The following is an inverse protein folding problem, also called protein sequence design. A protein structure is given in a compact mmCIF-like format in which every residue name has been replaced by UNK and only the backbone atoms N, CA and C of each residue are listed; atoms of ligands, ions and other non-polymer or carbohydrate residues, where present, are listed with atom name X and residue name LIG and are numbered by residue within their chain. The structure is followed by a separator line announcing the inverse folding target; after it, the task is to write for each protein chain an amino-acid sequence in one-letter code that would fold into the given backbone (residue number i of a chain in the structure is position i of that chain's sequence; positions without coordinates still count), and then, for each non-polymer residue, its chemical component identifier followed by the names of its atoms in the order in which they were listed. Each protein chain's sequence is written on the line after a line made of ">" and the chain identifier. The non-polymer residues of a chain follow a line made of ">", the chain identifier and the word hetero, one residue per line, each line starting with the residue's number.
data_IF_125687173469
#
_entry.id   IF_125687173469
#
_cell.length_a   1.000
_cell.length_b   1.000
_cell.length_c   1.000
_cell.angle_alpha   90.00
_cell.angle_beta   90.00
_cell.angle_gamma   90.00
#
_symmetry.space_group_name_H-M   'P 1'
#
loop_
_entity.id
_entity.type
_entity.pdbx_description
1 polymer ?
#
# COMPACT_ATOMS: atom_id res chain seq x y z
N UNK A 1 -19.15 14.39 -17.49
CA UNK A 1 -18.47 14.01 -16.23
C UNK A 1 -19.52 13.60 -14.95
N UNK A 2 -20.27 13.68 -14.78
CA UNK A 2 -21.35 12.87 -13.50
C UNK A 2 -21.29 11.27 -13.35
N UNK A 3 -21.16 10.42 -13.69
CA UNK A 3 -21.04 8.99 -13.60
C UNK A 3 -19.24 8.34 -12.94
N UNK A 4 -18.17 9.31 -13.28
CA UNK A 4 -17.29 9.36 -12.55
C UNK A 4 -16.69 9.56 -11.14
N UNK A 5 -17.43 10.20 -10.55
CA UNK A 5 -17.76 10.84 -9.65
C UNK A 5 -17.98 10.06 -8.53
N UNK A 6 -19.72 9.33 -9.15
CA UNK A 6 -20.49 8.40 -8.51
C UNK A 6 -20.05 7.20 -8.04
N UNK A 7 -18.90 6.58 -9.39
CA UNK A 7 -18.09 5.33 -8.88
C UNK A 7 -16.99 5.24 -7.95
N UNK A 8 -16.35 6.32 -7.88
CA UNK A 8 -15.60 6.49 -6.74
C UNK A 8 -16.01 6.81 -5.32
N UNK A 9 -17.17 8.08 -5.31
CA UNK A 9 -17.55 7.49 -3.98
C UNK A 9 -18.33 6.12 -3.37
N UNK A 10 -18.90 5.64 -4.48
CA UNK A 10 -19.75 4.23 -4.59
C UNK A 10 -18.43 3.14 -3.67
N UNK A 11 -17.36 3.51 -4.36
CA UNK A 11 -16.17 2.22 -4.23
C UNK A 11 -15.32 2.40 -2.69
N UNK A 12 -15.35 3.95 -2.06
CA UNK A 12 -14.41 4.32 -1.22
C UNK A 12 -15.69 3.92 -0.20
N UNK A 13 -17.39 4.25 -0.52
CA UNK A 13 -18.16 4.01 1.14
C UNK A 13 -17.65 2.28 1.09
N UNK A 14 -18.00 1.93 0.08
CA UNK A 14 -17.47 -0.12 0.44
C UNK A 14 -16.46 0.25 0.67
N UNK A 15 -14.81 0.74 0.78
CA UNK A 15 -13.77 0.42 1.68
C UNK A 15 -13.99 0.50 3.46
N UNK A 16 -14.67 1.82 3.60
CA UNK A 16 -15.04 2.04 4.77
C UNK A 16 -16.02 1.31 5.33
N UNK A 17 -17.38 0.60 4.65
CA UNK A 17 -17.84 -0.38 5.27
C UNK A 17 -17.19 -1.53 5.46
N UNK A 18 -16.59 -2.00 4.95
CA UNK A 18 -15.47 -3.24 5.17
C UNK A 18 -14.74 -3.36 5.94
N UNK A 19 -14.09 -1.70 6.43
CA UNK A 19 -13.36 -1.98 7.42
C UNK A 19 -12.30 -1.98 7.18
N UNK A 20 -11.64 -1.92 5.60
CA UNK A 20 -9.94 -1.78 5.16
C UNK A 20 -9.32 -0.78 5.55
N UNK A 21 -8.90 -0.88 6.92
CA UNK A 21 -7.81 0.07 7.72
C UNK A 21 -6.68 -0.12 6.49
N UNK A 22 -5.51 0.73 7.55
CA UNK A 22 -4.42 0.75 7.41
C UNK A 22 -3.56 0.77 8.77
N UNK A 23 -2.67 0.42 9.12
CA UNK A 23 -1.97 0.86 10.37
C UNK A 23 -0.64 1.64 9.47
N UNK A 24 -0.50 2.75 10.83
CA UNK A 24 0.36 3.15 11.27
C UNK A 24 1.97 2.71 11.38
N UNK A 25 2.68 3.04 11.15
CA UNK A 25 3.82 2.32 10.87
C UNK A 25 4.93 2.33 11.57
N UNK A 26 4.47 2.94 12.67
CA UNK A 26 5.27 3.33 14.02
C UNK A 26 4.36 4.67 14.64
N UNK A 27 3.96 4.14 16.11
CA UNK A 27 3.17 4.95 16.36
C UNK A 27 4.08 5.68 17.79
N UNK A 28 5.87 5.52 17.83
CA UNK A 28 6.31 5.97 18.34
C UNK A 28 7.52 5.89 18.58
N UNK A 29 8.45 7.12 18.99
CA UNK A 29 9.65 6.97 18.98
C UNK A 29 10.19 8.67 19.80
N UNK A 30 9.88 8.71 21.20
CA UNK A 30 11.12 10.27 21.84
C UNK A 30 11.43 10.18 23.34
N UNK A 31 12.30 9.92 23.56
CA UNK A 31 13.24 10.66 24.42
C UNK A 31 14.91 10.51 24.89
N UNK A 32 15.26 10.71 23.69
CA UNK A 32 17.08 11.14 24.19
C UNK A 32 17.33 12.13 23.58
N UNK A 33 16.56 13.85 23.34
CA UNK A 33 17.46 14.86 22.95
C UNK A 33 17.05 16.24 23.81
N UNK A 34 16.74 15.90 25.23
CA UNK A 34 16.90 16.75 26.17
C UNK A 34 17.93 16.97 27.09
N UNK A 35 19.25 16.73 26.83
CA UNK A 35 20.42 16.88 27.42
C UNK A 35 21.61 16.67 27.14
N UNK A 36 21.42 16.57 25.38
CA UNK A 36 23.01 17.24 24.85
C UNK A 36 22.43 17.51 23.25
N UNK A 37 22.86 18.89 23.40
CA UNK A 37 23.39 19.55 21.89
C UNK A 37 24.27 18.93 21.34
N UNK A 38 24.13 17.79 20.84
CA UNK A 38 25.36 17.35 19.59
C UNK A 38 24.56 18.05 18.60
N UNK A 39 25.66 18.43 17.35
CA UNK A 39 25.81 19.35 16.42
C UNK A 39 25.60 18.56 14.76
N UNK A 40 24.33 19.44 14.31
CA UNK A 40 23.46 18.79 12.98
C UNK A 40 24.42 18.01 12.01
N UNK A 41 25.98 17.43 12.34
CA UNK A 41 26.96 16.32 11.23
C UNK A 41 26.32 15.26 11.49
N UNK A 42 25.55 14.83 12.85
CA UNK A 42 25.61 13.56 13.17
C UNK A 42 24.30 12.31 12.72
N UNK A 43 23.39 13.48 12.02
CA UNK A 43 21.67 13.06 11.99
C UNK A 43 21.49 11.89 10.88
N UNK A 44 22.83 10.96 9.86
CA UNK A 44 22.50 10.65 8.81
C UNK A 44 22.16 9.09 9.08
N UNK A 45 22.31 8.59 10.10
CA UNK A 45 21.09 7.04 10.22
C UNK A 45 19.85 6.69 11.19
N UNK A 46 19.42 7.83 11.47
CA UNK A 46 18.47 8.09 12.53
C UNK A 46 17.51 6.95 12.58
N UNK A 47 17.08 5.47 11.87
CA UNK A 47 16.13 4.96 11.43
C UNK A 47 15.58 4.16 12.51
N UNK A 48 14.25 4.40 12.91
CA UNK A 48 13.01 4.04 13.64
C UNK A 48 13.20 2.28 13.39
N UNK A 49 12.84 1.28 14.18
CA UNK A 49 12.67 -0.12 14.21
C UNK A 49 11.88 -0.74 12.88
N UNK A 50 11.14 0.17 12.77
CA UNK A 50 10.25 0.42 11.49
C UNK A 50 10.76 0.40 10.06
N UNK A 51 12.33 0.98 9.95
CA UNK A 51 12.52 1.38 8.47
C UNK A 51 12.44 2.64 8.27
N UNK A 52 11.70 3.51 8.94
CA UNK A 52 11.58 4.73 8.29
C UNK A 52 12.61 5.79 9.19
N UNK A 53 12.89 6.99 8.63
CA UNK A 53 13.75 8.07 9.36
C UNK A 53 13.02 8.59 10.80
N UNK A 54 13.44 8.61 11.73
CA UNK A 54 12.92 9.31 12.96
C UNK A 54 12.30 10.46 12.81
N UNK A 55 13.01 11.40 11.78
CA UNK A 55 12.72 12.53 11.35
C UNK A 55 11.01 12.63 10.56
N UNK A 56 10.74 11.47 10.11
CA UNK A 56 9.43 11.49 9.09
C UNK A 56 8.21 10.69 9.64
N UNK A 57 8.62 10.85 10.91
CA UNK A 57 7.58 10.19 12.14
C UNK A 57 6.13 11.53 12.13
N UNK A 58 4.79 11.75 11.87
CA UNK A 58 4.24 12.43 12.55
C UNK A 58 4.26 12.74 13.56
N UNK A 59 4.56 13.36 14.50
CA UNK A 59 4.21 14.00 16.02
C UNK A 59 2.96 14.03 16.49
N UNK A 60 2.27 13.23 16.64
CA UNK A 60 1.40 13.09 17.44
C UNK A 60 1.87 13.15 18.65
N UNK A 61 1.29 14.70 19.71
CA UNK A 61 1.96 14.35 20.84
C UNK A 61 1.31 13.61 21.83
N UNK A 62 0.12 12.99 21.83
CA UNK A 62 -0.11 12.38 22.70
C UNK A 62 0.27 10.87 22.86
N UNK A 63 0.95 10.16 22.39
CA UNK A 63 1.05 8.45 22.56
C UNK A 63 2.08 7.94 23.48
N UNK A 64 1.85 7.37 24.15
CA UNK A 64 2.76 6.46 24.91
C UNK A 64 3.51 5.79 24.77
N UNK A 65 4.90 6.87 24.72
CA UNK A 65 6.57 6.21 24.68
C UNK A 65 6.45 5.08 25.05
N UNK A 66 6.47 3.70 24.26
CA UNK A 66 6.96 2.08 24.64
C UNK A 66 8.38 2.68 25.03
N UNK A 67 8.73 2.87 26.27
CA UNK A 67 10.16 2.86 27.23
C UNK A 67 10.41 1.39 27.30
N UNK A 68 9.93 0.56 26.66
CA UNK A 68 10.43 -0.78 26.74
C UNK A 68 12.15 -1.37 26.27
N UNK A 69 12.99 -1.52 26.73
CA UNK A 69 13.98 -2.33 25.97
C UNK A 69 13.82 -3.58 24.73
N UNK A 70 12.48 -3.59 24.42
CA UNK A 70 11.91 -4.73 23.61
C UNK A 70 12.70 -4.19 22.25
N UNK A 71 12.76 -5.50 21.56
CA UNK A 71 13.05 -5.17 20.52
C UNK A 71 11.61 -5.02 19.41
N UNK A 72 12.10 -3.97 18.50
CA UNK A 72 10.63 -3.85 17.53
C UNK A 72 9.60 -4.74 17.51
N UNK A 73 8.89 -4.48 17.43
CA UNK A 73 7.78 -5.47 16.56
C UNK A 73 6.55 -4.75 16.18
N UNK A 74 5.85 -5.05 15.14
CA UNK A 74 4.89 -4.71 14.36
C UNK A 74 3.17 -4.65 14.97
N UNK A 75 3.39 -5.63 15.88
CA UNK A 75 1.54 -5.57 16.70
C UNK A 75 1.37 -4.82 17.71
N UNK A 76 3.00 -4.59 18.68
CA UNK A 76 2.59 -3.42 19.40
C UNK A 76 3.31 -2.16 19.36
N UNK A 77 3.97 -1.87 18.39
CA UNK A 77 4.73 -0.77 17.80
C UNK A 77 3.81 0.06 17.10
N UNK A 78 2.98 -0.29 16.50
CA UNK A 78 1.73 0.09 15.01
C UNK A 78 0.90 0.54 15.77
N UNK A 79 -0.11 1.21 15.29
CA UNK A 79 -1.74 1.62 15.74
C UNK A 79 -2.37 1.55 13.99
N UNK A 80 -3.89 0.65 14.22
CA UNK A 80 -4.45 1.29 13.24
C UNK A 80 -5.07 2.68 13.40
N UNK A 81 -5.09 3.14 12.21
CA UNK A 81 -5.63 4.35 11.53
C UNK A 81 -6.73 4.51 10.90
N UNK A 82 -7.40 5.13 11.77
CA UNK A 82 -9.29 5.36 10.95
C UNK A 82 -8.75 6.34 9.85
N UNK A 83 -8.05 6.49 9.24
CA UNK A 83 -8.41 8.22 8.44
C UNK A 83 -8.67 7.37 6.70
N UNK A 84 -9.55 8.14 6.70
CA UNK A 84 -10.01 8.64 5.14
C UNK A 84 -8.84 8.51 3.99
N UNK A 85 -7.80 8.72 4.51
CA UNK A 85 -6.67 8.55 3.40
C UNK A 85 -5.80 7.65 2.59
N UNK A 86 -6.21 6.75 3.63
CA UNK A 86 -5.47 5.13 2.76
C UNK A 86 -6.01 4.57 1.35
N UNK A 87 -7.16 5.44 1.18
CA UNK A 87 -7.33 4.94 -0.53
C UNK A 87 -7.10 6.30 -1.71
N UNK A 88 -7.19 6.71 -2.94
CA UNK A 88 -6.85 7.61 -3.67
C UNK A 88 -7.05 6.70 -5.30
N UNK A 89 -7.13 7.59 -6.08
CA UNK A 89 -6.89 7.88 -7.83
C UNK A 89 -5.49 8.05 -8.07
N UNK A 90 -4.86 7.65 -9.09
CA UNK A 90 -3.81 7.92 -9.46
C UNK A 90 -4.50 8.25 -11.28
N UNK A 91 -3.98 9.34 -11.57
CA UNK A 91 -4.24 9.85 -13.17
C UNK A 91 -3.07 9.44 -13.89
N UNK A 92 -3.00 9.03 -14.79
CA UNK A 92 -1.89 8.95 -16.19
C UNK A 92 -2.32 9.58 -16.88
N UNK A 93 -1.65 11.01 -17.52
CA UNK A 93 -2.07 11.59 -18.65
C UNK A 93 -1.97 11.04 -20.15
N UNK A 94 -1.36 9.96 -19.93
CA UNK A 94 -1.31 8.71 -20.86
C UNK A 94 -2.20 7.31 -21.13
N UNK A 95 -3.25 7.52 -20.27
CA UNK A 95 -3.86 6.25 -19.98
C UNK A 95 -5.37 7.27 -20.07
N UNK A 96 -6.62 6.40 -20.74
CA UNK A 96 -7.79 6.51 -20.71
C UNK A 96 -8.67 6.63 -19.66
N UNK A 97 -8.04 5.79 -18.41
CA UNK A 97 -8.53 5.05 -16.97
C UNK A 97 -7.43 5.62 -15.90
N UNK A 98 -8.62 5.78 -14.96
CA UNK A 98 -8.05 6.02 -13.56
C UNK A 98 -7.57 4.87 -13.14
N UNK A 99 -6.62 5.19 -12.02
CA UNK A 99 -6.52 3.44 -11.23
C UNK A 99 -6.42 4.07 -10.27
N UNK A 100 -7.21 3.04 -9.63
CA UNK A 100 -8.40 3.02 -7.91
C UNK A 100 -6.98 2.60 -6.84
N UNK A 101 -6.58 3.24 -5.87
CA UNK A 101 -5.73 2.59 -4.86
C UNK A 101 -6.00 2.92 -3.79
N UNK A 102 -5.90 1.51 -2.72
CA UNK A 102 -5.99 0.93 -1.60
C UNK A 102 -4.47 0.37 -0.35
N UNK A 103 -3.95 1.49 0.26
CA UNK A 103 -3.35 0.45 1.30
C UNK A 103 -4.18 0.45 2.59
N UNK A 104 -3.64 -0.96 2.82
CA UNK A 104 -3.97 -1.56 3.89
C UNK A 104 -3.58 -2.50 4.75
N UNK A 105 -4.23 -2.68 5.96
CA UNK A 105 -3.04 -3.33 6.74
C UNK A 105 -2.87 -4.80 6.32
N UNK A 106 -1.78 -5.24 7.02
CA UNK A 106 -1.01 -6.40 6.61
C UNK A 106 -1.85 -7.67 6.93
N UNK A 107 -2.33 -7.33 7.85
CA UNK A 107 -3.82 -8.58 8.39
C UNK A 107 -4.66 -8.08 7.99
N UNK A 108 -5.02 -7.70 6.57
CA UNK A 108 -6.58 -7.24 6.00
C UNK A 108 -7.29 -8.47 5.35
N UNK A 109 -8.25 -9.13 5.93
CA UNK A 109 -8.83 -10.10 5.20
C UNK A 109 -8.99 -10.62 4.06
N UNK A 110 -8.27 -10.87 2.97
CA UNK A 110 -8.20 -11.98 1.69
C UNK A 110 -9.92 -11.24 1.01
N UNK A 111 -11.05 -12.43 1.74
CA UNK A 111 -12.24 -12.04 1.53
C UNK A 111 -12.84 -10.83 1.51
N UNK A 112 -12.47 -9.79 2.50
CA UNK A 112 -12.68 -8.22 2.38
C UNK A 112 -12.45 -7.58 0.96
N UNK A 113 -10.76 -8.07 0.71
CA UNK A 113 -9.87 -7.54 -0.75
C UNK A 113 -10.70 -7.60 -1.78
N UNK A 114 -11.49 -9.23 -2.07
CA UNK A 114 -12.29 -10.09 -3.01
C UNK A 114 -13.39 -8.90 -3.18
N UNK A 115 -13.92 -8.81 -2.32
CA UNK A 115 -15.26 -8.25 -1.96
C UNK A 115 -15.34 -6.97 -2.80
N UNK A 116 -14.52 -5.72 -2.03
CA UNK A 116 -14.21 -4.79 -2.79
C UNK A 116 -13.92 -5.18 -4.49
N UNK A 117 -13.05 -5.63 -4.69
CA UNK A 117 -12.47 -5.91 -6.02
C UNK A 117 -13.93 -6.40 -6.74
N UNK A 118 -14.70 -7.59 -6.14
CA UNK A 118 -16.09 -7.87 -7.00
C UNK A 118 -17.07 -7.00 -7.16
N UNK A 119 -17.37 -5.99 -6.29
CA UNK A 119 -18.44 -4.43 -6.04
C UNK A 119 -17.38 -4.19 -7.30
N UNK A 120 -16.52 -3.60 -7.48
CA UNK A 120 -16.49 -2.98 -8.62
C UNK A 120 -16.28 -3.30 -9.45
N UNK A 121 -15.36 -4.31 -9.87
CA UNK A 121 -15.81 -4.90 -11.12
C UNK A 121 -16.96 -5.75 -11.96
N UNK A 122 -18.05 -5.84 -11.15
CA UNK A 122 -19.12 -6.68 -11.14
C UNK A 122 -19.39 -7.78 -11.77
N UNK A 123 -18.25 -8.17 -12.25
CA UNK A 123 -17.28 -9.45 -12.94
C UNK A 123 -16.19 -10.49 -12.12
N UNK A 124 -16.74 -11.80 -12.01
CA UNK A 124 -15.18 -12.44 -11.81
C UNK A 124 -14.60 -12.87 -12.70
N UNK A 125 -13.37 -12.28 -12.74
CA UNK A 125 -12.52 -12.61 -13.69
C UNK A 125 -12.62 -14.41 -13.65
N UNK A 126 -12.39 -15.10 -15.20
CA UNK A 126 -12.45 -16.46 -15.92
C UNK A 126 -11.04 -16.92 -15.36
N UNK A 127 -10.16 -16.20 -15.32
CA UNK A 127 -8.93 -16.39 -15.65
C UNK A 127 -7.81 -15.23 -13.89
N UNK A 128 -7.17 -15.88 -13.67
CA UNK A 128 -6.56 -14.92 -12.84
C UNK A 128 -4.67 -15.91 -13.06
N UNK A 129 -3.94 -14.79 -13.75
CA UNK A 129 -2.38 -14.55 -13.64
C UNK A 129 -1.32 -14.05 -13.03
N UNK A 130 -0.78 -14.72 -12.14
CA UNK A 130 -0.10 -13.89 -11.34
C UNK A 130 1.47 -14.03 -11.73
N UNK A 131 2.33 -12.97 -11.81
CA UNK A 131 3.54 -13.41 -12.42
C UNK A 131 3.83 -13.01 -11.33
N UNK A 132 5.19 -13.67 -10.96
CA UNK A 132 6.50 -13.34 -9.75
C UNK A 132 7.52 -13.27 -10.89
N UNK A 133 8.89 -12.42 -10.39
CA UNK A 133 10.13 -11.77 -10.47
C UNK A 133 11.04 -11.55 -9.35
N UNK A 134 12.09 -11.19 -10.16
CA UNK A 134 13.26 -10.62 -8.80
C UNK A 134 13.34 -8.96 -8.60
N UNK A 135 13.56 -8.57 -7.67
CA UNK A 135 13.39 -6.86 -7.63
C UNK A 135 14.45 -6.45 -8.39
N UNK A 136 15.45 -7.08 -8.77
CA UNK A 136 16.84 -6.60 -9.83
C UNK A 136 16.17 -6.92 -11.13
N UNK A 137 16.74 -5.20 -11.76
CA UNK A 137 16.68 -5.49 -13.54
C UNK A 137 17.52 -6.81 -13.83
N UNK A 138 16.47 -7.74 -14.58
CA UNK A 138 17.27 -8.78 -15.43
C UNK A 138 16.74 -8.42 -17.00
N UNK A 139 17.79 -8.46 -18.31
CA UNK A 139 17.68 -8.55 -19.43
C UNK A 139 16.93 -9.85 -19.93
N UNK A 140 16.02 -10.29 -20.42
CA UNK A 140 15.95 -11.30 -21.99
C UNK A 140 16.10 -10.94 -22.60
N UNK A 141 16.76 -12.18 -23.85
CA UNK A 141 16.68 -11.53 -25.58
C UNK A 141 15.37 -11.39 -25.94
N UNK A 142 15.74 -10.94 -27.13
CA UNK A 142 14.26 -10.14 -28.03
C UNK A 142 13.13 -11.54 -28.25
N UNK A 143 13.97 -12.43 -28.43
CA UNK A 143 12.99 -13.66 -29.16
C UNK A 143 11.80 -14.06 -27.90
N UNK A 144 12.96 -13.95 -26.56
CA UNK A 144 12.08 -14.80 -25.56
C UNK A 144 11.23 -13.48 -24.85
N UNK A 145 11.56 -12.20 -24.68
CA UNK A 145 10.64 -11.16 -25.01
C UNK A 145 9.27 -11.16 -25.18
N UNK A 146 9.57 -11.02 -26.58
CA UNK A 146 8.58 -11.07 -27.79
C UNK A 146 7.26 -11.97 -27.32
N UNK A 147 7.74 -13.44 -27.41
CA UNK A 147 7.47 -14.67 -27.66
C UNK A 147 6.22 -14.45 -25.34
N UNK A 148 6.87 -14.14 -24.67
CA UNK A 148 6.34 -14.16 -23.51
C UNK A 148 5.20 -12.86 -22.84
N UNK A 149 5.64 -11.63 -24.06
CA UNK A 149 4.26 -10.26 -23.91
C UNK A 149 3.50 -11.30 -24.99
N UNK A 150 3.34 -11.67 -25.63
CA UNK A 150 2.62 -12.06 -26.94
C UNK A 150 1.67 -13.27 -25.89
N UNK A 151 2.18 -14.38 -25.10
CA UNK A 151 1.67 -15.27 -24.87
C UNK A 151 0.88 -14.81 -23.34
N UNK A 152 0.88 -13.75 -22.53
CA UNK A 152 0.37 -13.13 -21.79
C UNK A 152 -0.59 -12.42 -22.49
N UNK A 153 -0.42 -11.62 -23.19
CA UNK A 153 -2.12 -10.88 -23.92
C UNK A 153 -2.67 -11.83 -24.40
N UNK A 154 -2.18 -12.59 -25.26
CA UNK A 154 -3.49 -13.83 -26.01
C UNK A 154 -4.05 -14.70 -24.57
N UNK A 155 -2.93 -15.04 -23.64
CA UNK A 155 -4.01 -15.85 -22.69
C UNK A 155 -5.12 -14.80 -21.74
N UNK A 156 -4.75 -13.76 -21.77
CA UNK A 156 -5.83 -12.79 -20.84
C UNK A 156 -6.85 -12.36 -21.69
N UNK A 157 -6.95 -12.20 -22.74
CA UNK A 157 -7.54 -11.77 -23.86
C UNK A 157 -8.79 -12.98 -24.77
N UNK A 158 -7.76 -13.79 -24.84
CA UNK A 158 -8.65 -15.30 -24.80
C UNK A 158 -9.82 -15.76 -23.99
N UNK A 159 -9.16 -15.55 -22.24
CA UNK A 159 -9.67 -16.20 -21.26
C UNK A 159 -10.96 -15.44 -21.02
N UNK A 160 -10.64 -13.84 -21.29
CA UNK A 160 -11.73 -12.32 -21.03
C UNK A 160 -12.82 -12.39 -22.15
N UNK A 161 -12.91 -13.07 -23.35
CA UNK A 161 -13.58 -13.35 -24.30
C UNK A 161 -14.89 -14.85 -24.02
N UNK A 162 -14.86 -15.08 -22.90
CA UNK A 162 -15.44 -16.86 -22.77
C UNK A 162 -17.00 -15.82 -21.38
#
# INVERSE_FOLDING_TARGET
>A
MSSHKTSYEKWRASILELGLNHRSTCALFSKQQQLQQVPLQQQQNDKCGCGRLKSSHSYDEDQPISQSDDEWNYASCSKMIEDTKNFGILYNPYETHFTKLIRCDIKALAEKLYELIHNDCNQKPPLIISIYGGAKYFKMNERLEKEFMRGIIEAATTAGNV
#
